data_IF_278007174030
#
_entry.id   IF_278007174030
#
_cell.length_a   1.000
_cell.length_b   1.000
_cell.length_c   1.000
_cell.angle_alpha   90.00
_cell.angle_beta   90.00
_cell.angle_gamma   90.00
#
_symmetry.space_group_name_H-M   'P 1'
#
loop_
_entity.id
_entity.type
_entity.pdbx_description
1 polymer ?
#
# COMPACT_ATOMS: atom_id res chain seq x y z
N UNK A 1 18.88 2.03 -20.76
CA UNK A 1 19.37 2.33 -19.60
C UNK A 1 18.14 2.73 -18.55
N UNK A 2 17.80 1.82 -18.05
CA UNK A 2 16.08 2.19 -17.40
C UNK A 2 15.73 1.13 -16.89
N UNK A 3 16.47 0.70 -15.91
CA UNK A 3 16.27 -0.50 -14.99
C UNK A 3 16.33 0.13 -13.33
N UNK A 4 17.03 0.98 -13.19
CA UNK A 4 17.66 1.53 -12.09
C UNK A 4 16.40 2.83 -11.07
N UNK A 5 15.78 2.89 -11.72
CA UNK A 5 14.66 3.66 -11.16
C UNK A 5 13.44 2.66 -10.52
N UNK A 6 13.42 1.71 -10.71
CA UNK A 6 12.32 0.62 -10.07
C UNK A 6 12.30 0.45 -8.70
N UNK A 7 13.38 0.20 -8.31
CA UNK A 7 13.97 0.26 -7.10
C UNK A 7 14.27 1.70 -5.89
N UNK A 8 14.04 2.64 -6.39
CA UNK A 8 14.22 3.98 -5.31
C UNK A 8 13.12 3.46 -4.70
N UNK A 9 13.43 3.57 -3.10
CA UNK A 9 12.67 3.70 -1.98
C UNK A 9 11.90 5.10 -1.78
N UNK A 10 12.27 6.11 -2.08
CA UNK A 10 11.37 7.44 -2.46
C UNK A 10 10.27 7.52 -3.24
N UNK A 11 10.49 6.69 -4.25
CA UNK A 11 9.68 6.34 -5.53
C UNK A 11 8.56 6.18 -4.97
N UNK A 12 8.91 4.87 -4.47
CA UNK A 12 7.86 3.53 -3.60
C UNK A 12 6.79 4.52 -2.65
N UNK A 13 7.69 5.65 -1.74
CA UNK A 13 7.40 5.80 -0.29
C UNK A 13 6.41 7.04 -1.26
N UNK A 14 6.43 7.52 -2.21
CA UNK A 14 5.95 8.42 -3.16
C UNK A 14 4.48 7.90 -3.74
N UNK A 15 4.74 6.64 -4.28
CA UNK A 15 3.49 6.14 -4.63
C UNK A 15 2.43 5.63 -3.87
N UNK A 16 2.98 5.28 -2.61
CA UNK A 16 2.03 4.68 -1.57
C UNK A 16 1.74 6.01 -0.66
N UNK A 17 2.39 7.35 -0.57
CA UNK A 17 1.67 7.97 -0.15
C UNK A 17 0.45 8.65 -1.43
N UNK A 18 0.85 9.17 -2.38
CA UNK A 18 -0.23 9.41 -3.25
C UNK A 18 -1.66 8.68 -3.27
N UNK A 19 -0.81 6.83 -3.32
CA UNK A 19 -2.42 5.82 -3.31
C UNK A 19 -3.46 6.75 -2.27
N UNK A 20 -2.57 6.22 -0.65
CA UNK A 20 -3.60 6.37 1.05
C UNK A 20 -4.16 7.71 0.88
N UNK A 21 -3.72 8.82 0.29
CA UNK A 21 -4.31 10.35 0.07
C UNK A 21 -5.31 10.15 -0.97
N UNK A 22 -5.28 9.57 -1.36
CA UNK A 22 -6.40 9.11 -2.53
C UNK A 22 -7.44 8.52 -2.37
N UNK A 23 -7.26 7.19 -1.57
CA UNK A 23 -8.03 6.38 -1.01
C UNK A 23 -8.71 7.05 0.23
N UNK A 24 -8.04 8.18 1.07
CA UNK A 24 -8.49 8.89 2.35
C UNK A 24 -9.16 9.84 2.05
N UNK A 25 -9.29 10.72 1.08
CA UNK A 25 -10.37 11.72 0.14
C UNK A 25 -11.49 11.01 -0.38
N UNK A 26 -11.36 9.77 -1.17
CA UNK A 26 -12.46 8.97 -1.29
C UNK A 26 -13.44 8.36 -0.33
N UNK A 27 -12.75 7.64 1.04
CA UNK A 27 -13.61 7.23 2.15
C UNK A 27 -14.16 8.78 2.88
N UNK A 28 -13.31 9.97 2.84
CA UNK A 28 -14.05 10.79 4.00
C UNK A 28 -14.93 11.79 2.79
N UNK A 29 -15.82 11.10 1.82
CA UNK A 29 -16.19 12.21 0.91
C UNK A 29 -17.85 10.72 0.91
N UNK A 30 -17.34 9.74 1.12
CA UNK A 30 -18.10 8.39 1.68
C UNK A 30 -18.59 8.44 2.55
N UNK A 31 -18.01 9.44 3.95
CA UNK A 31 -18.45 9.36 5.43
C UNK A 31 -19.03 11.12 5.67
N UNK A 32 -20.27 11.45 5.28
CA UNK A 32 -20.15 12.83 5.55
C UNK A 32 -20.72 13.51 6.70
N UNK A 33 -20.53 12.07 7.58
CA UNK A 33 -20.99 12.63 9.25
C UNK A 33 -19.65 12.37 9.82
N UNK A 34 -18.36 12.44 9.66
CA UNK A 34 -17.28 12.25 9.98
C UNK A 34 -16.54 13.59 9.79
N UNK A 35 -15.95 14.80 10.85
CA UNK A 35 -15.50 15.95 10.56
C UNK A 35 -14.39 15.46 9.57
N UNK A 36 -13.65 16.55 8.93
CA UNK A 36 -12.77 17.27 7.81
C UNK A 36 -11.33 16.47 8.81
N UNK A 37 -10.92 16.15 10.28
CA UNK A 37 -9.99 15.65 10.63
C UNK A 37 -10.40 14.16 10.69
N UNK A 38 -10.86 13.55 10.15
CA UNK A 38 -11.44 12.21 10.29
C UNK A 38 -9.60 11.80 9.51
N UNK A 39 -9.47 9.89 9.60
CA UNK A 39 -8.47 9.86 9.24
C UNK A 39 -8.97 7.94 9.10
N UNK A 40 -8.34 7.51 7.66
CA UNK A 40 -8.58 5.80 7.18
C UNK A 40 -7.99 5.69 8.44
N UNK A 41 -8.18 4.35 8.72
CA UNK A 41 -7.06 2.85 8.99
C UNK A 41 -6.75 2.40 7.75
N UNK A 42 -5.32 2.24 7.65
CA UNK A 42 -4.95 1.31 6.47
C UNK A 42 -3.26 0.37 6.63
N UNK A 43 -3.01 -0.74 6.26
CA UNK A 43 -2.23 -1.64 6.21
C UNK A 43 -1.38 -1.79 4.48
N UNK A 44 -0.61 -1.64 4.70
CA UNK A 44 0.21 -1.33 3.06
C UNK A 44 1.23 -2.83 3.46
N UNK A 45 1.39 -3.75 2.44
CA UNK A 45 2.73 -3.89 1.64
C UNK A 45 2.95 -3.96 0.55
N UNK A 46 4.43 -3.87 0.60
CA UNK A 46 5.00 -3.16 -1.18
C UNK A 46 5.61 -4.85 -1.35
N UNK A 47 5.31 -5.60 -2.47
CA UNK A 47 5.48 -6.44 -3.61
C UNK A 47 6.48 -6.07 -4.72
N UNK A 48 7.63 -6.43 -4.48
CA UNK A 48 8.65 -5.94 -5.62
C UNK A 48 8.98 -6.73 -6.33
N UNK A 49 8.25 -8.00 -6.51
CA UNK A 49 8.32 -9.25 -8.10
C UNK A 49 7.43 -8.91 -7.93
N UNK A 50 7.28 -9.34 -9.25
CA UNK A 50 5.85 -9.93 -10.15
C UNK A 50 6.50 -11.58 -10.18
N UNK A 51 5.13 -12.39 -10.37
CA UNK A 51 4.88 -13.79 -10.30
C UNK A 51 6.05 -14.84 -10.62
N UNK A 52 6.85 -13.68 -11.85
CA UNK A 52 8.32 -14.16 -12.64
C UNK A 52 9.33 -13.73 -12.27
N UNK A 53 9.48 -12.97 -10.84
CA UNK A 53 10.61 -12.08 -10.27
C UNK A 53 11.09 -11.03 -11.28
N UNK A 54 10.28 -10.72 -12.09
CA UNK A 54 10.35 -9.46 -12.88
C UNK A 54 10.08 -8.65 -12.08
N UNK A 55 10.98 -7.31 -12.21
CA UNK A 55 10.81 -5.74 -10.93
C UNK A 55 9.56 -5.28 -11.58
N UNK A 56 8.82 -5.69 -10.98
CA UNK A 56 7.40 -5.07 -11.05
C UNK A 56 6.84 -4.76 -9.58
N UNK A 57 6.75 -3.23 -9.04
CA UNK A 57 6.06 -3.00 -7.91
C UNK A 57 4.69 -3.00 -7.83
N UNK A 58 4.04 -3.78 -6.91
CA UNK A 58 3.06 -3.65 -6.40
C UNK A 58 2.47 -3.06 -5.20
N UNK A 59 1.64 -2.50 -4.72
CA UNK A 59 0.87 -2.04 -3.53
C UNK A 59 -0.11 -3.21 -3.22
N UNK A 60 -0.06 -3.97 -2.03
CA UNK A 60 -1.17 -4.59 -1.37
C UNK A 60 -1.94 -3.30 -0.58
N UNK A 61 -2.87 -2.63 -0.43
CA UNK A 61 -3.41 -2.10 0.72
C UNK A 61 -4.45 -2.32 1.37
N UNK A 62 -4.44 -2.99 2.35
CA UNK A 62 -5.90 -3.35 3.31
C UNK A 62 -6.49 -1.72 4.26
N UNK A 63 -7.55 -1.62 3.81
CA UNK A 63 -8.12 -0.24 3.94
C UNK A 63 -9.27 -0.61 4.68
N UNK A 64 -9.47 -0.35 6.08
CA UNK A 64 -10.79 -0.04 6.05
C UNK A 64 -11.90 0.56 5.49
N UNK A 65 -13.29 0.08 5.64
CA UNK A 65 -14.50 0.74 4.96
C UNK A 65 -14.76 1.65 5.67
N UNK A 66 -13.70 2.99 5.95
CA UNK A 66 -14.72 3.86 7.23
C UNK A 66 -13.27 5.13 7.49
N UNK A 67 -13.70 5.76 7.89
CA UNK A 67 -12.85 6.50 8.70
C UNK A 67 -13.11 6.87 10.17
N UNK A 68 -11.97 7.10 11.29
CA UNK A 68 -11.91 7.39 12.61
C UNK A 68 -11.72 9.20 12.78
N UNK A 69 -12.38 9.57 13.48
CA UNK A 69 -12.29 11.32 14.00
C UNK A 69 -12.00 10.63 15.58
N UNK A 70 -11.10 11.54 15.54
CA UNK A 70 -10.94 11.51 17.02
C UNK A 70 -11.33 12.75 18.12
N UNK A 71 -11.70 12.60 18.93
CA UNK A 71 -12.36 14.03 20.13
C UNK A 71 -11.25 14.28 20.71
N UNK A 72 -11.54 15.14 21.47
CA UNK A 72 -10.76 16.44 22.41
C UNK A 72 -9.80 15.27 23.01
N UNK A 73 -10.55 14.02 23.21
CA UNK A 73 -9.82 13.12 24.40
C UNK A 73 -8.98 12.45 24.17
N UNK A 74 -8.74 12.60 22.34
CA UNK A 74 -8.16 11.28 21.39
C UNK A 74 -8.60 9.79 21.07
N UNK A 75 -9.95 9.93 21.80
CA UNK A 75 -10.73 8.72 21.16
C UNK A 75 -11.68 8.63 20.31
N UNK A 76 -11.54 7.40 19.69
CA UNK A 76 -11.79 6.89 17.92
C UNK A 76 -13.40 7.21 17.91
N UNK A 77 -13.77 7.52 17.11
CA UNK A 77 -15.21 7.37 16.38
C UNK A 77 -14.85 7.05 15.58
N UNK A 78 -15.51 5.78 15.16
CA UNK A 78 -15.62 5.28 14.20
C UNK A 78 -16.80 6.08 12.78
N UNK A 79 -16.65 6.22 11.86
CA UNK A 79 -17.85 6.65 10.64
C UNK A 79 -17.47 5.37 9.21
N UNK A 80 -18.74 4.26 9.34
CA UNK A 80 -18.88 3.81 8.25
C UNK A 80 -18.93 4.40 6.59
N UNK A 81 -17.69 3.94 5.99
CA UNK A 81 -18.44 4.83 4.57
C UNK A 81 -19.68 3.77 4.28
N UNK A 82 -20.47 4.54 3.10
CA UNK A 82 -21.16 3.95 1.92
C UNK A 82 -20.28 2.70 0.96
N UNK A 83 -20.81 1.65 1.01
CA UNK A 83 -19.85 0.65 0.37
C UNK A 83 -19.21 1.32 -1.07
N UNK A 84 -17.82 0.36 -1.41
CA UNK A 84 -17.18 1.31 -2.16
C UNK A 84 -17.96 0.82 -3.68
N UNK A 85 -18.42 1.57 -4.83
CA UNK A 85 -18.96 0.87 -5.79
C UNK A 85 -17.96 1.00 -6.85
N UNK A 86 -17.83 0.55 -7.89
CA UNK A 86 -17.17 0.28 -9.04
C UNK A 86 -16.93 1.91 -9.77
N UNK A 87 -17.39 2.67 -9.52
CA UNK A 87 -17.40 4.18 -10.18
C UNK A 87 -16.24 4.47 -9.09
N UNK A 88 -16.73 4.56 -8.01
CA UNK A 88 -15.67 5.52 -6.28
C UNK A 88 -14.35 5.03 -6.97
N UNK A 89 -14.13 3.45 -7.12
CA UNK A 89 -12.99 2.31 -7.62
C UNK A 89 -12.21 3.46 -9.19
N UNK A 90 -12.76 3.42 -9.97
CA UNK A 90 -12.41 3.73 -11.28
C UNK A 90 -11.76 5.31 -11.32
N UNK A 91 -12.89 5.97 -10.33
CA UNK A 91 -12.56 8.11 -9.79
C UNK A 91 -11.16 7.44 -9.04
N UNK A 92 -11.06 6.73 -8.12
CA UNK A 92 -9.38 6.30 -6.85
C UNK A 92 -8.21 5.90 -8.27
N UNK A 93 -8.98 5.41 -9.06
CA UNK A 93 -7.50 4.76 -9.89
C UNK A 93 -6.89 6.09 -11.03
N UNK A 94 -8.38 6.56 -11.50
CA UNK A 94 -7.73 7.51 -12.35
C UNK A 94 -6.97 8.76 -11.32
N UNK A 95 -7.56 8.83 -10.07
CA UNK A 95 -6.86 10.04 -9.66
C UNK A 95 -5.47 9.67 -9.04
N UNK A 96 -5.02 8.25 -8.84
CA UNK A 96 -4.04 7.97 -8.52
C UNK A 96 -3.19 7.93 -9.33
N UNK A 97 -3.37 7.26 -10.37
CA UNK A 97 -2.57 7.41 -12.08
C UNK A 97 -1.94 9.04 -12.30
N UNK A 98 -3.62 10.18 -12.18
CA UNK A 98 -2.91 11.51 -12.91
C UNK A 98 -1.97 12.04 -11.74
N UNK A 99 -2.03 11.71 -10.47
CA UNK A 99 -0.88 12.45 -9.32
C UNK A 99 0.24 11.50 -9.29
N UNK A 100 0.36 10.83 -9.69
CA UNK A 100 1.61 9.51 -9.73
C UNK A 100 2.38 10.24 -11.10
N UNK A 101 1.94 10.12 -12.17
CA UNK A 101 2.06 10.47 -13.46
C UNK A 101 3.01 11.78 -13.21
N UNK A 102 1.97 12.55 -12.41
CA UNK A 102 2.26 14.51 -12.33
C UNK A 102 3.82 14.82 -11.72
N UNK A 103 3.73 13.31 -10.72
CA UNK A 103 4.73 13.50 -9.30
C UNK A 103 6.12 12.78 -10.02
N UNK A 104 6.05 11.88 -11.14
CA UNK A 104 7.01 10.88 -11.54
C UNK A 104 8.04 12.54 -12.78
N UNK A 105 6.66 13.09 -13.27
CA UNK A 105 7.17 13.84 -14.42
C UNK A 105 7.64 15.40 -13.65
N UNK A 106 7.19 15.65 -12.47
CA UNK A 106 8.22 16.68 -11.74
C UNK A 106 9.21 16.75 -11.07
N UNK A 107 9.90 14.92 -10.60
CA UNK A 107 10.65 14.83 -10.55
C UNK A 107 12.07 14.22 -11.33
N UNK A 108 11.28 14.43 -13.25
CA UNK A 108 12.64 14.12 -13.72
C UNK A 108 12.50 12.98 -13.87
N UNK A 109 12.13 11.69 -13.28
CA UNK A 109 11.99 10.57 -13.28
C UNK A 109 10.96 9.96 -14.68
N UNK A 110 10.30 10.74 -14.86
CA UNK A 110 9.87 10.13 -16.84
C UNK A 110 9.28 11.78 -17.09
N UNK A 111 9.69 11.37 -18.32
CA UNK A 111 9.46 12.33 -19.75
C UNK A 111 7.99 12.91 -19.64
N UNK A 112 7.76 14.20 -20.13
CA UNK A 112 6.63 14.36 -20.35
C UNK A 112 5.61 13.56 -21.42
N UNK A 113 6.32 13.34 -22.15
CA UNK A 113 5.63 12.77 -23.44
C UNK A 113 5.42 11.23 -22.88
N UNK A 114 6.01 10.65 -22.35
CA UNK A 114 6.08 9.06 -22.01
C UNK A 114 4.50 9.79 -20.76
N UNK A 115 4.86 10.28 -20.05
CA UNK A 115 3.53 10.62 -18.91
C UNK A 115 2.45 10.92 -19.77
N UNK A 116 2.46 11.29 -21.09
CA UNK A 116 0.85 11.44 -21.86
C UNK A 116 0.61 10.58 -22.08
N UNK A 117 1.62 9.25 -22.90
CA UNK A 117 1.16 8.31 -23.29
C UNK A 117 0.79 7.14 -22.76
N UNK A 118 1.64 7.11 -21.19
CA UNK A 118 0.80 6.18 -20.27
C UNK A 118 -0.15 6.77 -19.44
N UNK A 119 -0.66 8.37 -19.14
CA UNK A 119 -1.74 8.87 -19.40
C UNK A 119 -3.51 8.29 -20.33
N UNK A 120 -3.01 7.41 -21.33
CA UNK A 120 -3.88 7.03 -22.73
C UNK A 120 -4.11 5.60 -22.51
N UNK A 121 -3.17 4.94 -21.58
CA UNK A 121 -3.48 3.52 -21.43
C UNK A 121 -4.50 3.13 -21.12
N UNK A 122 -5.07 2.81 -21.82
CA UNK A 122 -6.55 1.85 -21.21
C UNK A 122 -6.44 1.44 -19.99
N UNK A 123 -5.26 0.06 -19.21
CA UNK A 123 -5.18 -0.23 -18.22
C UNK A 123 -4.19 0.42 -17.25
N UNK A 124 -3.13 1.71 -17.60
CA UNK A 124 -2.34 2.65 -17.24
C UNK A 124 -1.00 1.53 -16.32
N UNK A 125 -0.56 0.61 -17.29
CA UNK A 125 0.34 -0.07 -16.56
C UNK A 125 0.13 -1.08 -15.12
N UNK A 126 -0.57 -0.91 -15.01
CA UNK A 126 -1.06 -1.71 -13.83
C UNK A 126 -2.49 -1.33 -13.21
N UNK A 127 -3.38 -2.54 -12.71
CA UNK A 127 -4.91 -2.16 -12.17
C UNK A 127 -5.03 -2.31 -10.60
N UNK A 128 -5.73 -1.24 -10.37
CA UNK A 128 -5.99 -1.43 -8.61
C UNK A 128 -7.50 -2.17 -8.88
N UNK A 129 -7.49 -3.32 -8.16
CA UNK A 129 -8.40 -4.39 -7.86
C UNK A 129 -8.58 -4.95 -6.58
N UNK A 130 -10.15 -4.56 -6.01
CA UNK A 130 -10.49 -5.25 -4.74
C UNK A 130 -10.00 -6.83 -4.77
N UNK A 131 -9.48 -7.51 -3.70
CA UNK A 131 -9.58 -8.88 -3.89
C UNK A 131 -10.19 -9.49 -2.82
N UNK A 132 -10.69 -8.96 -1.92
CA UNK A 132 -11.55 -9.35 -0.80
C UNK A 132 -12.05 -8.09 0.35
N UNK A 133 -12.95 -8.64 0.63
CA UNK A 133 -13.57 -7.94 2.05
C UNK A 133 -13.47 -8.64 2.82
N UNK A 134 -13.16 -8.31 4.27
CA UNK A 134 -13.25 -9.03 5.41
C UNK A 134 -13.90 -8.43 6.51
N UNK A 135 -15.33 -8.82 6.87
CA UNK A 135 -16.42 -8.31 7.42
C UNK A 135 -16.08 -8.71 8.95
N UNK A 136 -16.05 -10.46 9.04
CA UNK A 136 -16.46 -11.15 9.51
C UNK A 136 -15.38 -11.77 10.14
N UNK A 137 -14.22 -12.18 9.42
CA UNK A 137 -13.39 -12.99 10.14
C UNK A 137 -12.70 -12.16 10.79
N UNK A 138 -12.44 -10.72 11.24
CA UNK A 138 -11.15 -10.07 11.75
C UNK A 138 -11.45 -11.04 13.12
N UNK A 139 -12.48 -11.35 13.63
CA UNK A 139 -11.97 -11.55 15.49
C UNK A 139 -11.37 -13.18 15.34
N UNK A 140 -12.02 -14.01 14.64
CA UNK A 140 -11.09 -15.24 13.95
C UNK A 140 -10.02 -15.43 14.26
N UNK A 141 -9.82 -14.47 12.90
CA UNK A 141 -8.05 -13.87 12.51
C UNK A 141 -7.37 -13.62 13.42
N UNK A 142 -7.30 -12.64 14.81
CA UNK A 142 -7.16 -12.13 15.79
C UNK A 142 -6.90 -13.19 16.50
N UNK A 143 -7.97 -13.87 17.26
CA UNK A 143 -8.12 -14.80 17.93
C UNK A 143 -6.94 -16.19 17.61
N UNK A 144 -6.84 -16.80 16.44
CA UNK A 144 -5.81 -17.23 15.78
C UNK A 144 -4.54 -16.89 15.99
N UNK A 145 -4.37 -15.75 15.36
CA UNK A 145 -2.90 -14.98 15.56
C UNK A 145 -2.21 -14.79 17.13
N UNK A 146 -3.36 -14.43 18.27
CA UNK A 146 -3.00 -14.89 19.53
C UNK A 146 -2.86 -13.44 20.15
N UNK A 147 -3.46 -12.46 18.62
CA UNK A 147 -3.74 -10.96 18.83
C UNK A 147 -4.59 -9.90 19.83
N UNK A 148 -4.51 -9.00 20.39
CA UNK A 148 -6.06 -8.45 20.68
C UNK A 148 -7.33 -8.39 20.09
N UNK A 149 -8.29 -8.54 20.16
CA UNK A 149 -9.45 -8.40 19.70
C UNK A 149 -10.36 -7.24 20.01
N UNK A 150 -10.09 -6.42 21.16
CA UNK A 150 -10.26 -5.25 21.53
C UNK A 150 -9.57 -4.83 20.60
N UNK A 151 -9.94 -3.26 20.62
CA UNK A 151 -9.14 -2.22 19.70
C UNK A 151 -7.80 -1.31 19.96
N UNK A 152 -7.12 -1.41 19.43
CA UNK A 152 -5.96 -0.59 20.37
C UNK A 152 -6.26 1.38 20.66
N UNK A 153 -5.61 1.90 21.33
CA UNK A 153 -5.50 3.08 21.31
C UNK A 153 -5.24 3.97 19.59
N UNK A 154 -5.25 4.90 19.04
CA UNK A 154 -5.07 5.03 18.02
C UNK A 154 -3.58 5.64 18.21
N UNK A 155 -2.87 5.27 16.93
CA UNK A 155 -1.64 5.84 17.19
C UNK A 155 -1.18 6.62 15.99
N UNK A 156 0.21 7.75 15.61
CA UNK A 156 0.12 8.53 14.37
C UNK A 156 0.84 7.24 13.70
N UNK A 157 0.32 7.45 12.48
CA UNK A 157 1.37 6.42 11.26
C UNK A 157 2.45 6.50 11.31
N UNK A 158 2.66 5.18 11.29
CA UNK A 158 4.12 4.93 11.32
C UNK A 158 5.07 4.95 9.82
N UNK A 159 6.52 5.55 9.82
CA UNK A 159 6.83 5.20 8.18
C UNK A 159 7.33 3.70 8.26
N UNK A 160 6.85 3.33 7.02
CA UNK A 160 8.00 1.99 6.94
C UNK A 160 8.67 1.70 7.82
N UNK A 161 9.33 0.66 8.51
CA UNK A 161 10.72 0.51 8.51
C UNK A 161 11.63 0.81 7.32
N UNK A 162 12.67 1.09 7.66
CA UNK A 162 13.86 1.67 7.20
C UNK A 162 14.49 0.66 7.45
N UNK A 163 14.52 -0.11 6.46
CA UNK A 163 15.75 -1.55 6.53
C UNK A 163 17.17 -0.95 6.02
N UNK A 164 17.62 -0.11 7.41
CA UNK A 164 19.08 0.08 7.09
C UNK A 164 19.71 -0.86 6.29
N UNK A 165 20.63 -0.34 5.17
CA UNK A 165 21.66 -1.31 4.80
C UNK A 165 22.85 -0.68 5.33
N UNK A 166 22.67 -1.51 6.59
CA UNK A 166 24.03 -0.64 7.51
C UNK A 166 25.28 -1.87 6.78
N UNK A 167 25.96 -1.04 6.63
CA UNK A 167 27.20 -1.09 6.11
C UNK A 167 27.56 -3.16 5.29
N UNK A 168 27.68 -2.74 4.17
CA UNK A 168 28.18 -3.38 2.97
C UNK A 168 30.07 -2.85 3.07
N UNK A 169 30.53 -2.87 3.67
CA UNK A 169 31.77 -3.26 3.95
C UNK A 169 32.07 -4.68 3.93
N UNK A 170 33.05 -4.80 2.63
CA UNK A 170 33.41 -6.20 2.73
C UNK A 170 33.97 -6.78 3.88
N UNK A 171 33.40 -7.34 4.69
CA UNK A 171 33.82 -7.94 6.07
C UNK A 171 33.47 -9.77 5.94
N UNK A 172 35.06 -10.86 6.09
CA UNK A 172 35.37 -11.48 5.81
C UNK A 172 34.35 -12.57 6.03
N UNK A 173 35.03 -13.69 5.35
CA UNK A 173 33.49 -15.21 5.69
C UNK A 173 32.99 -15.39 6.94
N UNK A 174 32.26 -15.33 7.52
CA UNK A 174 31.54 -15.87 8.80
C UNK A 174 32.04 -17.63 9.01
N UNK A 175 32.64 -18.20 9.87
CA UNK A 175 32.56 -19.73 9.81
C UNK A 175 31.68 -20.19 10.40
N UNK A 176 30.16 -19.46 10.99
CA UNK A 176 29.31 -19.82 11.41
C UNK A 176 27.99 -19.70 10.58
N UNK A 177 28.08 -19.15 9.44
CA UNK A 177 27.04 -19.32 8.11
C UNK A 177 26.15 -20.57 8.61
N UNK A 178 25.25 -20.74 9.02
CA UNK A 178 24.00 -21.88 9.32
C UNK A 178 24.30 -22.24 7.42
N UNK A 179 23.99 -23.26 7.28
CA UNK A 179 23.39 -23.92 6.03
C UNK A 179 22.39 -23.99 5.43
N UNK A 180 21.57 -22.90 4.60
CA UNK A 180 20.20 -22.73 4.13
C UNK A 180 19.38 -24.42 4.34
N UNK A 181 18.30 -24.34 4.64
CA UNK A 181 17.27 -25.34 4.90
C UNK A 181 17.22 -25.66 3.72
N UNK A 182 17.47 -27.41 3.69
CA UNK A 182 16.77 -27.73 2.17
C UNK A 182 15.12 -27.83 2.67
N UNK A 183 14.74 -27.06 2.04
CA UNK A 183 13.13 -26.58 2.13
C UNK A 183 12.73 -26.73 0.52
N UNK A 184 12.27 -27.81 -0.07
CA UNK A 184 11.46 -28.15 -1.46
C UNK A 184 9.90 -27.36 -1.55
N UNK A 185 10.13 -26.80 -2.48
CA UNK A 185 8.82 -25.96 -2.46
C UNK A 185 8.11 -26.80 -3.38
N UNK A 186 7.02 -26.92 -3.24
CA UNK A 186 5.51 -27.57 -4.10
C UNK A 186 5.38 -26.68 -4.75
N UNK A 187 5.60 -26.42 -6.08
CA UNK A 187 5.24 -25.30 -7.41
C UNK A 187 3.42 -26.15 -8.03
N UNK A 188 2.96 -26.80 -7.09
CA UNK A 188 1.63 -26.76 -7.28
C UNK A 188 0.67 -26.67 -7.37
N UNK A 189 0.67 -25.13 -6.14
CA UNK A 189 -0.25 -24.60 -5.62
C UNK A 189 -0.43 -23.01 -7.28
N UNK A 190 -1.36 -23.68 -7.97
CA UNK A 190 -1.66 -22.14 -8.54
C UNK A 190 -2.48 -21.53 -8.16
N UNK A 191 -2.48 -19.99 -8.36
CA UNK A 191 -3.48 -19.29 -7.79
C UNK A 191 -4.40 -18.52 -9.13
#
# INVERSE_FOLDING_TARGET
MTQLTVLDPAIETLALRIFLSVVEQALRRACPAAGSDSRIGAVASIHRFGALLNPQVHFHGLVIEGVFEADASGAATFHESSAPDQKLLNEVQAKVRRRLLRALTRRGVLEPEDAETMANWEHGGGEMRIIAFITDAVPDILTHLGEPTSPPRLMPARAPPLWEMQGATMAEDDPQAQSAPEYEFDQRIAW
#
